data_IF_820335084779
#
_entry.id   IF_820335084779
#
_cell.length_a   1.000
_cell.length_b   1.000
_cell.length_c   1.000
_cell.angle_alpha   90.00
_cell.angle_beta   90.00
_cell.angle_gamma   90.00
#
_symmetry.space_group_name_H-M   'P 1'
#
loop_
_entity.id
_entity.type
_entity.pdbx_description
1 polymer ?
#
# COMPACT_ATOMS: atom_id res chain seq x y z
N UNK A 1 5.80 2.73 -21.68
CA UNK A 1 4.38 2.86 -20.91
C UNK A 1 4.61 2.33 -19.51
N UNK A 2 4.89 2.82 -18.44
CA UNK A 2 5.11 1.88 -17.04
C UNK A 2 3.97 0.94 -17.36
N UNK A 3 4.84 0.24 -16.97
CA UNK A 3 3.84 -1.31 -16.77
C UNK A 3 3.71 -1.68 -15.27
N UNK A 4 2.54 -0.75 -14.58
CA UNK A 4 2.41 -0.73 -13.21
C UNK A 4 1.49 -1.93 -13.09
N UNK A 5 2.13 -3.22 -11.94
CA UNK A 5 0.84 -3.91 -11.50
C UNK A 5 0.69 -3.86 -9.91
N UNK A 6 -0.37 -4.14 -9.49
CA UNK A 6 -0.91 -3.79 -8.01
C UNK A 6 -0.95 -5.59 -7.76
N UNK A 7 -0.28 -5.69 -6.59
CA UNK A 7 -0.30 -7.10 -6.26
C UNK A 7 -1.22 -7.52 -4.71
N UNK A 8 -2.22 -7.69 -4.48
CA UNK A 8 -2.93 -7.67 -3.18
C UNK A 8 -2.55 -9.14 -2.57
N UNK A 9 -2.05 -8.77 -1.26
CA UNK A 9 -1.90 -9.47 -0.55
C UNK A 9 -2.58 -10.40 0.41
N UNK A 10 -3.10 -9.55 0.96
CA UNK A 10 -4.32 -9.63 2.18
C UNK A 10 -5.72 -10.05 1.24
N UNK A 11 -6.24 -10.82 1.95
CA UNK A 11 -6.22 -11.45 3.44
C UNK A 11 -5.32 -12.72 3.17
N UNK A 12 -4.67 -13.08 2.43
CA UNK A 12 -4.04 -14.17 1.91
C UNK A 12 -2.69 -14.90 2.66
N UNK A 13 -2.11 -13.57 3.57
CA UNK A 13 -0.96 -13.74 4.45
C UNK A 13 -1.95 -13.17 5.58
N UNK A 14 -1.61 -14.35 7.02
CA UNK A 14 -1.75 -13.75 8.01
C UNK A 14 -0.60 -12.83 8.89
N UNK A 15 -0.73 -12.22 9.29
CA UNK A 15 -0.12 -11.32 10.24
C UNK A 15 1.56 -11.99 10.60
N UNK A 16 2.85 -11.65 9.99
CA UNK A 16 4.49 -12.21 10.70
C UNK A 16 4.53 -11.13 11.71
N UNK A 17 5.64 -11.59 12.51
CA UNK A 17 5.97 -10.37 13.23
C UNK A 17 5.38 -9.02 13.50
N UNK A 18 4.39 -9.17 13.59
CA UNK A 18 3.64 -8.08 14.10
C UNK A 18 3.07 -6.86 12.91
N UNK A 19 3.50 -7.51 11.79
CA UNK A 19 3.28 -7.19 10.58
C UNK A 19 2.06 -7.99 9.26
N UNK A 20 1.31 -7.04 8.89
CA UNK A 20 0.67 -7.87 7.72
C UNK A 20 0.65 -6.86 6.15
N UNK A 21 1.42 -7.62 5.54
CA UNK A 21 1.53 -6.95 4.18
C UNK A 21 0.11 -7.05 3.40
N UNK A 22 -0.37 -5.55 3.14
CA UNK A 22 -1.69 -5.81 2.40
C UNK A 22 -1.53 -5.76 0.86
N UNK A 23 -0.62 -4.57 0.49
CA UNK A 23 -0.52 -4.82 -1.20
C UNK A 23 0.94 -4.41 -1.86
N UNK A 24 1.42 -4.45 -2.59
CA UNK A 24 2.48 -4.16 -3.46
C UNK A 24 2.47 -3.26 -4.75
N UNK A 25 2.91 -2.08 -5.27
CA UNK A 25 2.41 -1.30 -6.25
C UNK A 25 4.03 -1.79 -6.98
N UNK A 26 4.07 -2.31 -8.11
CA UNK A 26 5.45 -2.64 -8.90
C UNK A 26 5.29 -2.72 -10.34
N UNK A 27 6.33 -1.33 -10.65
CA UNK A 27 7.00 -0.82 -11.62
C UNK A 27 7.79 -2.11 -12.57
N UNK A 28 7.27 -3.29 -13.14
CA UNK A 28 7.81 -3.88 -14.06
C UNK A 28 9.30 -3.76 -15.16
N UNK A 29 8.57 -2.34 -15.35
CA UNK A 29 10.67 -2.19 -16.23
C UNK A 29 11.33 -1.55 -15.06
N UNK A 30 11.41 -1.38 -13.72
CA UNK A 30 12.89 -0.94 -13.26
C UNK A 30 12.69 -1.73 -12.22
N UNK A 31 11.57 -3.08 -11.72
CA UNK A 31 11.63 -3.80 -10.74
C UNK A 31 11.26 -2.86 -9.46
N UNK A 32 11.21 -1.84 -9.11
CA UNK A 32 10.84 -1.05 -8.51
C UNK A 32 9.34 -0.90 -7.85
N UNK A 33 9.02 -1.03 -6.15
CA UNK A 33 7.71 -1.35 -5.11
C UNK A 33 7.52 -0.21 -4.24
N UNK A 34 6.25 0.23 -4.55
CA UNK A 34 5.47 0.55 -3.17
C UNK A 34 5.14 -0.79 -2.54
N UNK A 35 5.65 -1.08 -0.90
CA UNK A 35 4.97 -1.87 -0.25
C UNK A 35 3.82 -1.41 0.96
N UNK A 36 2.94 -1.42 0.61
CA UNK A 36 1.79 -1.13 1.95
C UNK A 36 1.71 -1.99 2.69
N UNK A 37 1.59 -1.75 4.29
CA UNK A 37 1.73 -2.79 5.55
C UNK A 37 1.44 -2.47 6.87
N UNK A 38 0.90 -3.03 7.06
CA UNK A 38 0.41 -2.68 8.27
C UNK A 38 1.28 -3.67 9.78
N UNK A 39 1.47 -2.23 10.92
CA UNK A 39 2.46 -2.58 11.79
C UNK A 39 1.11 -2.53 13.12
N UNK A 40 1.66 -3.84 13.91
CA UNK A 40 0.35 -3.63 15.04
C UNK A 40 1.02 -2.66 16.06
N UNK A 41 0.16 -2.09 16.78
CA UNK A 41 0.08 -1.37 17.38
C UNK A 41 -0.89 -1.50 18.80
N UNK A 42 -0.56 -1.78 19.89
CA UNK A 42 -1.49 -2.40 20.62
C UNK A 42 -2.47 -3.30 19.74
N UNK A 43 -4.48 -2.57 19.72
CA UNK A 43 -5.26 -3.03 19.07
C UNK A 43 -5.31 -3.17 18.21
N UNK A 44 -4.70 -1.53 17.40
CA UNK A 44 -5.11 -1.29 16.13
C UNK A 44 -3.34 -1.55 14.97
N UNK A 45 -3.17 -0.87 13.94
CA UNK A 45 -2.32 -0.99 13.23
C UNK A 45 -2.27 0.11 12.50
N UNK A 46 -0.43 0.66 13.11
CA UNK A 46 0.05 1.82 12.20
C UNK A 46 0.21 1.17 10.30
N UNK A 47 -0.62 2.18 9.24
CA UNK A 47 -0.33 1.17 8.33
C UNK A 47 0.58 2.27 7.61
N UNK A 48 1.80 1.73 6.71
CA UNK A 48 2.46 2.20 6.62
C UNK A 48 2.70 2.09 4.91
N UNK A 49 3.58 2.74 4.45
CA UNK A 49 4.46 2.87 2.56
C UNK A 49 5.64 2.53 3.20
N UNK A 50 6.34 1.48 2.22
CA UNK A 50 7.70 2.09 2.05
C UNK A 50 7.91 1.80 0.55
N UNK A 51 8.99 2.93 0.41
CA UNK A 51 9.43 2.91 -0.95
C UNK A 51 10.94 2.08 -0.75
N UNK A 52 11.19 1.09 -1.87
CA UNK A 52 11.98 0.27 -1.83
C UNK A 52 13.61 0.51 -2.30
N UNK A 53 12.96 1.77 -3.33
CA UNK A 53 14.43 1.92 -3.87
C UNK A 53 14.83 3.19 -3.05
N UNK A 54 14.27 4.18 -1.98
CA UNK A 54 14.62 5.13 -1.40
C UNK A 54 14.96 4.61 0.24
N UNK A 55 14.27 3.41 0.46
CA UNK A 55 13.92 2.87 1.82
C UNK A 55 13.14 3.95 2.59
N UNK A 56 12.47 4.79 2.25
CA UNK A 56 11.38 6.11 2.87
C UNK A 56 10.73 5.34 3.20
N UNK A 57 10.25 5.45 4.60
CA UNK A 57 8.89 5.08 5.39
C UNK A 57 7.96 6.02 5.25
N UNK A 58 6.74 6.04 5.25
CA UNK A 58 5.70 6.86 4.97
C UNK A 58 4.46 6.63 5.90
N UNK A 59 4.01 7.07 6.89
CA UNK A 59 2.75 6.69 7.87
C UNK A 59 1.77 7.60 7.35
N UNK A 60 0.64 6.52 6.65
CA UNK A 60 -0.95 6.66 6.16
C UNK A 60 -1.73 7.27 7.32
N UNK A 61 -1.49 6.30 8.29
CA UNK A 61 -2.71 6.88 9.36
C UNK A 61 -2.95 5.28 10.21
N UNK A 62 -3.69 5.64 11.36
CA UNK A 62 -4.01 4.36 12.22
C UNK A 62 -4.93 3.65 11.54
N UNK A 63 -5.68 2.30 11.30
CA UNK A 63 -6.02 1.21 11.04
C UNK A 63 -6.55 0.56 11.87
N UNK A 64 -8.10 0.11 12.02
CA UNK A 64 -8.39 -1.17 12.91
C UNK A 64 -8.37 -1.94 11.83
N UNK A 65 -8.54 -3.64 12.34
CA UNK A 65 -8.31 -4.80 11.66
C UNK A 65 -9.80 -4.62 10.72
N UNK A 66 -11.23 -4.17 11.12
CA UNK A 66 -12.02 -4.29 10.28
C UNK A 66 -12.09 -2.90 9.14
N UNK A 67 -11.23 -2.13 9.55
CA UNK A 67 -10.98 -1.00 8.43
C UNK A 67 -9.86 -1.44 7.11
N UNK A 68 -9.06 -2.54 7.60
CA UNK A 68 -7.86 -2.97 6.54
C UNK A 68 -8.85 -3.30 5.46
N UNK A 69 -9.86 -4.05 5.91
CA UNK A 69 -10.92 -4.31 4.43
C UNK A 69 -11.33 -2.98 3.80
N UNK A 70 -12.13 -2.38 4.14
CA UNK A 70 -12.69 -1.01 3.34
C UNK A 70 -11.38 -0.34 2.95
N UNK A 71 -10.35 -0.23 3.30
CA UNK A 71 -8.93 0.73 2.97
C UNK A 71 -8.76 -0.10 1.27
N UNK A 72 -8.22 -1.39 1.68
CA UNK A 72 -8.19 -2.47 0.40
C UNK A 72 -9.25 -2.11 -0.63
N UNK A 73 -10.35 -2.42 -0.44
CA UNK A 73 -11.80 -2.65 -1.31
C UNK A 73 -11.96 -1.07 -1.88
N UNK A 74 -11.17 -0.04 -1.29
CA UNK A 74 -11.48 1.58 -1.96
C UNK A 74 -9.78 1.54 -2.73
N UNK A 75 -8.80 1.00 -2.16
CA UNK A 75 -7.68 1.26 -3.60
C UNK A 75 -8.04 0.30 -4.39
N UNK A 76 -8.62 -0.87 -4.69
CA UNK A 76 -9.06 -1.44 -6.07
C UNK A 76 -10.28 -0.93 -6.63
N UNK A 77 -10.79 0.20 -5.92
CA UNK A 77 -11.91 1.06 -6.66
C UNK A 77 -11.14 1.94 -7.58
N UNK A 78 -9.91 2.36 -6.86
CA UNK A 78 -9.37 3.38 -7.47
C UNK A 78 -8.12 2.99 -8.24
N UNK A 79 -7.85 1.29 -8.32
CA UNK A 79 -6.68 0.94 -9.03
C UNK A 79 -6.53 2.05 -10.33
N UNK A 80 -7.12 2.06 -11.43
CA UNK A 80 -7.53 2.45 -13.05
C UNK A 80 -6.76 3.90 -12.83
N UNK A 81 -7.12 4.52 -11.48
CA UNK A 81 -6.45 6.21 -11.23
C UNK A 81 -5.18 6.49 -11.22
N UNK A 82 -4.63 5.81 -10.51
CA UNK A 82 -3.37 6.04 -9.86
C UNK A 82 -2.39 4.87 -10.88
N UNK A 83 -2.57 3.83 -11.31
CA UNK A 83 -1.85 3.03 -12.17
C UNK A 83 -1.68 3.63 -13.97
N UNK A 84 -2.36 4.74 -13.52
CA UNK A 84 -2.29 5.16 -15.35
C UNK A 84 -1.11 6.56 -14.90
N UNK A 85 -0.61 7.11 -13.94
CA UNK A 85 -0.01 8.13 -13.40
C UNK A 85 1.47 7.82 -14.08
N UNK A 86 2.18 8.71 -13.92
CA UNK A 86 3.47 8.97 -14.99
C UNK A 86 4.67 8.15 -14.24
N UNK A 87 4.88 7.95 -12.90
CA UNK A 87 5.68 7.03 -12.26
C UNK A 87 5.62 6.64 -10.79
N UNK A 88 6.34 5.59 -10.50
CA UNK A 88 5.97 5.55 -8.89
C UNK A 88 6.00 6.66 -7.55
N UNK A 89 6.62 7.79 -7.81
CA UNK A 89 7.00 8.84 -6.89
C UNK A 89 5.31 10.00 -7.23
N UNK A 90 4.64 10.12 -8.21
CA UNK A 90 3.00 10.57 -8.56
C UNK A 90 2.22 9.38 -7.91
N UNK A 91 2.42 8.07 -8.04
CA UNK A 91 1.63 7.33 -7.11
C UNK A 91 1.69 7.18 -5.65
N UNK A 92 2.73 7.42 -5.02
CA UNK A 92 2.96 7.43 -3.67
C UNK A 92 2.67 8.76 -3.84
N UNK A 93 2.59 9.89 -3.99
CA UNK A 93 1.74 11.08 -3.87
C UNK A 93 0.03 10.55 -3.20
N UNK A 94 -0.19 9.81 -4.50
CA UNK A 94 -1.73 9.69 -4.93
C UNK A 94 -2.62 8.77 -3.59
N UNK A 95 -1.14 7.82 -3.05
CA UNK A 95 -1.81 6.88 -1.90
C UNK A 95 -1.56 7.37 -0.56
N UNK A 96 -0.59 8.22 -0.45
CA UNK A 96 -0.87 9.24 0.71
C UNK A 96 -1.58 10.20 0.64
N UNK A 97 -2.62 10.69 -0.52
CA UNK A 97 -3.64 11.62 0.18
C UNK A 97 -5.03 10.53 -0.36
N UNK A 98 -4.64 9.13 0.09
CA UNK A 98 -6.07 8.70 -0.30
C UNK A 98 -6.42 7.91 1.35
N UNK A 99 -7.43 9.10 1.74
CA UNK A 99 -7.62 8.62 3.16
C UNK A 99 -8.05 7.24 3.55
N UNK A 100 -7.69 7.15 4.98
CA UNK A 100 -8.46 5.88 5.85
C UNK A 100 -9.68 5.66 5.89
N UNK A 101 -10.08 6.77 6.25
CA UNK A 101 -11.45 7.11 6.66
C UNK A 101 -12.47 6.78 5.20
#
# INVERSE_FOLDING_TARGET
>A
MLNINVLYIYPKIMEINKEINLFRIVDNNIKETLVIYGQKVQRDFELLMINTMSGEIKNLGLINELEIEKYITKVKAKENEFTALKDLNEIEKYILNLSIN
#
